data_IF_547051094686
#
_entry.id   IF_547051094686
#
_cell.length_a   1.000
_cell.length_b   1.000
_cell.length_c   1.000
_cell.angle_alpha   90.00
_cell.angle_beta   90.00
_cell.angle_gamma   90.00
#
_symmetry.space_group_name_H-M   'P 1'
#
loop_
_entity.id
_entity.type
_entity.pdbx_description
1 polymer ?
#
# COMPACT_ATOMS: atom_id res chain seq x y z
N UNK A 1 0.27 31.64 46.33
CA UNK A 1 1.50 31.12 45.50
C UNK A 1 1.71 30.18 44.73
N UNK A 2 -0.24 30.04 44.30
CA UNK A 2 -0.49 28.78 43.39
C UNK A 2 -0.83 28.17 42.20
N UNK A 3 -1.24 29.26 41.95
CA UNK A 3 -1.57 29.97 40.03
C UNK A 3 0.03 29.26 39.20
N UNK A 4 1.23 30.40 39.69
CA UNK A 4 2.41 30.15 38.57
C UNK A 4 2.78 28.37 39.14
N UNK A 5 2.67 28.13 39.66
CA UNK A 5 3.37 26.82 39.66
C UNK A 5 2.26 25.40 39.37
N UNK A 6 1.05 25.49 39.06
CA UNK A 6 0.22 25.31 38.04
C UNK A 6 0.69 25.38 36.93
N UNK A 7 0.61 26.66 36.44
CA UNK A 7 0.92 26.54 34.84
C UNK A 7 2.27 25.99 34.62
N UNK A 8 3.29 26.37 35.44
CA UNK A 8 4.82 25.98 34.73
C UNK A 8 4.88 24.08 35.00
N UNK A 9 3.76 23.51 35.54
CA UNK A 9 3.71 21.84 35.91
C UNK A 9 3.11 21.64 34.61
N UNK A 10 2.08 22.61 34.01
CA UNK A 10 1.35 22.25 32.77
C UNK A 10 2.39 22.55 32.03
N UNK A 11 3.76 23.82 31.43
CA UNK A 11 4.43 23.83 30.90
C UNK A 11 5.66 23.00 30.57
N UNK A 12 5.93 21.87 31.66
CA UNK A 12 7.18 21.67 32.16
C UNK A 12 6.65 19.82 31.18
N UNK A 13 5.35 19.57 31.09
CA UNK A 13 5.28 18.37 30.67
C UNK A 13 4.57 18.24 29.41
N UNK A 14 4.43 19.17 28.18
CA UNK A 14 4.38 19.72 26.73
C UNK A 14 5.39 18.54 25.99
N UNK A 15 6.61 18.34 26.51
CA UNK A 15 7.69 17.55 25.61
C UNK A 15 7.20 15.67 26.07
N UNK A 16 7.04 15.71 26.87
CA UNK A 16 6.57 14.28 27.52
C UNK A 16 5.46 14.11 26.65
N UNK A 17 4.31 14.75 26.82
CA UNK A 17 2.93 14.99 25.92
C UNK A 17 3.58 14.70 24.37
N UNK A 18 3.95 15.56 24.06
CA UNK A 18 4.25 15.68 22.51
C UNK A 18 5.24 14.69 22.05
N UNK A 19 5.94 13.55 22.74
CA UNK A 19 7.05 12.11 22.78
C UNK A 19 5.21 11.33 22.85
N UNK A 20 4.74 11.44 23.47
CA UNK A 20 3.54 10.21 23.94
C UNK A 20 2.85 10.16 22.85
N UNK A 21 2.27 11.39 22.00
CA UNK A 21 1.03 11.65 21.27
C UNK A 21 1.97 11.37 19.64
N UNK A 22 2.92 11.46 19.54
CA UNK A 22 4.03 11.06 18.60
C UNK A 22 4.41 9.51 18.18
N UNK A 23 4.32 8.83 19.48
CA UNK A 23 4.93 7.25 19.53
C UNK A 23 3.43 6.77 19.13
N UNK A 24 2.39 7.34 19.85
CA UNK A 24 0.87 6.86 19.59
C UNK A 24 0.69 7.13 17.44
N UNK A 25 1.20 8.19 17.56
CA UNK A 25 1.00 8.75 15.80
C UNK A 25 1.51 8.09 15.19
N UNK A 26 2.94 6.91 15.17
CA UNK A 26 3.17 6.14 14.81
C UNK A 26 3.08 4.75 14.35
N UNK A 27 2.40 4.74 15.74
CA UNK A 27 1.46 3.35 16.31
C UNK A 27 0.23 3.58 15.01
N UNK A 28 -0.53 3.78 15.26
CA UNK A 28 -1.62 4.27 14.62
C UNK A 28 -1.26 4.30 12.68
N UNK A 29 -0.30 4.98 12.34
CA UNK A 29 0.20 4.91 11.05
C UNK A 29 0.64 3.94 10.47
N UNK A 30 1.71 2.95 11.51
CA UNK A 30 2.02 1.86 10.87
C UNK A 30 0.47 0.47 10.95
N UNK A 31 -0.43 0.67 12.35
CA UNK A 31 -1.72 -0.35 11.54
C UNK A 31 -2.74 0.47 10.76
N UNK A 32 -1.95 1.90 10.11
CA UNK A 32 -3.23 2.63 8.86
C UNK A 32 -2.93 1.66 7.47
N UNK A 33 -3.84 0.59 7.41
CA UNK A 33 -3.68 -0.21 6.15
C UNK A 33 -3.95 0.23 4.86
N UNK A 34 -2.89 1.22 4.44
CA UNK A 34 -2.74 1.96 3.33
C UNK A 34 -2.21 1.19 2.12
N UNK A 35 -2.21 -0.19 2.39
CA UNK A 35 -1.50 -0.51 1.15
C UNK A 35 -1.98 -2.07 0.87
N UNK A 36 -3.14 -2.28 1.66
CA UNK A 36 -3.94 -3.72 1.30
C UNK A 36 -4.82 -3.35 0.45
N UNK A 37 -5.06 -2.39 -0.83
CA UNK A 37 -5.86 -2.08 -1.52
C UNK A 37 -5.40 -2.00 -2.84
N UNK A 38 -3.59 -2.35 -3.13
CA UNK A 38 -3.30 -1.94 -4.44
C UNK A 38 -2.44 -3.54 -4.24
N UNK A 39 -2.43 -4.35 -3.59
CA UNK A 39 -1.53 -5.43 -3.99
C UNK A 39 -2.60 -6.59 -4.16
N UNK A 40 -3.98 -6.38 -4.01
CA UNK A 40 -4.67 -7.20 -5.14
C UNK A 40 -4.74 -7.50 -6.46
N UNK A 41 -4.18 -6.38 -6.99
CA UNK A 41 -4.50 -6.10 -8.43
C UNK A 41 -3.13 -6.16 -9.03
N UNK A 42 -2.12 -6.76 -8.03
CA UNK A 42 -0.62 -7.37 -8.53
C UNK A 42 -0.84 -8.79 -8.77
N UNK A 43 -1.57 -9.21 -7.66
CA UNK A 43 -1.89 -11.18 -7.24
C UNK A 43 -2.06 -12.07 -8.86
N UNK A 44 -2.99 -10.66 -9.81
CA UNK A 44 -3.20 -11.01 -10.20
C UNK A 44 -2.64 -10.68 -12.06
N UNK A 45 -1.67 -10.78 -11.73
CA UNK A 45 -0.85 -10.43 -13.06
C UNK A 45 -0.26 -11.97 -13.40
N UNK A 46 0.33 -12.44 -13.14
CA UNK A 46 0.89 -13.94 -12.86
C UNK A 46 -0.23 -14.96 -13.31
N UNK A 47 -1.43 -15.02 -13.20
CA UNK A 47 -2.38 -15.99 -13.86
C UNK A 47 -3.37 -15.57 -15.16
N UNK A 48 -3.14 -13.82 -15.43
CA UNK A 48 -3.53 -13.24 -16.24
C UNK A 48 -3.14 -14.37 -17.96
N UNK A 49 -2.02 -14.74 -17.67
CA UNK A 49 -1.29 -15.57 -18.71
C UNK A 49 -1.49 -17.02 -18.93
N UNK A 50 -2.06 -17.36 -17.55
CA UNK A 50 -2.46 -19.35 -17.02
C UNK A 50 -3.75 -19.91 -18.68
N UNK A 51 -4.67 -19.14 -18.09
CA UNK A 51 -6.00 -19.52 -19.42
C UNK A 51 -6.27 -18.94 -20.79
N UNK A 52 -4.82 -18.24 -21.29
CA UNK A 52 -4.99 -18.14 -22.53
C UNK A 52 -3.83 -17.87 -23.02
N UNK A 53 -2.91 -18.67 -23.57
CA UNK A 53 -1.92 -18.56 -24.28
C UNK A 53 -1.83 -17.40 -25.22
N UNK A 54 -0.82 -16.52 -25.56
CA UNK A 54 -1.38 -15.34 -26.22
C UNK A 54 -1.02 -16.39 -27.39
N UNK A 55 -2.12 -16.70 -28.42
CA UNK A 55 -1.78 -17.03 -29.65
C UNK A 55 -0.60 -16.49 -30.36
N UNK A 56 0.64 -17.48 -30.56
CA UNK A 56 1.93 -16.72 -31.23
C UNK A 56 1.16 -16.37 -32.52
N UNK A 57 1.95 -15.24 -32.73
CA UNK A 57 1.33 -14.79 -34.19
C UNK A 57 1.53 -15.43 -35.48
N UNK A 58 2.88 -16.57 -35.13
CA UNK A 58 3.14 -17.83 -35.91
C UNK A 58 2.38 -19.07 -36.37
N UNK A 59 1.09 -18.95 -35.44
CA UNK A 59 0.44 -19.91 -35.89
C UNK A 59 -1.37 -18.82 -36.55
N UNK A 60 -1.21 -17.88 -35.81
CA UNK A 60 -2.16 -16.90 -37.37
C UNK A 60 -1.56 -16.71 -38.91
N UNK A 61 0.13 -16.82 -39.06
CA UNK A 61 0.67 -16.36 -40.36
C UNK A 61 0.37 -18.60 -40.88
N UNK A 62 0.35 -18.94 -40.06
CA UNK A 62 0.63 -20.58 -40.46
C UNK A 62 -0.89 -20.94 -41.14
N UNK A 63 -2.20 -20.50 -40.39
CA UNK A 63 -3.53 -20.32 -40.79
C UNK A 63 -3.68 -19.64 -42.18
N UNK A 64 -3.02 -18.86 -42.48
CA UNK A 64 -3.18 -18.00 -43.55
C UNK A 64 -2.47 -18.50 -44.64
N UNK A 65 -1.69 -19.79 -44.43
CA UNK A 65 -0.54 -20.33 -46.00
C UNK A 65 -1.46 -21.21 -45.89
N UNK A 66 -2.55 -22.19 -45.35
CA UNK A 66 -2.90 -23.44 -45.73
C UNK A 66 -4.63 -23.57 -46.39
N UNK A 67 -4.81 -21.49 -46.78
CA UNK A 67 -5.79 -21.57 -47.43
C UNK A 67 -5.92 -21.23 -48.99
N UNK A 68 -4.57 -21.12 -49.49
CA UNK A 68 -4.24 -20.98 -50.36
C UNK A 68 -3.39 -21.91 -51.52
N UNK A 69 -4.02 -22.69 -51.63
CA UNK A 69 -4.24 -23.99 -53.02
C UNK A 69 -2.72 -24.85 -53.04
#
# INVERSE_FOLDING_TARGET
>A
MDTYSFLRQLADSWVLLAMFAFFFGVILWAFRPGSRSMHDDISQAPFRNEDRPAADDSDAALLKGQDNG
#
